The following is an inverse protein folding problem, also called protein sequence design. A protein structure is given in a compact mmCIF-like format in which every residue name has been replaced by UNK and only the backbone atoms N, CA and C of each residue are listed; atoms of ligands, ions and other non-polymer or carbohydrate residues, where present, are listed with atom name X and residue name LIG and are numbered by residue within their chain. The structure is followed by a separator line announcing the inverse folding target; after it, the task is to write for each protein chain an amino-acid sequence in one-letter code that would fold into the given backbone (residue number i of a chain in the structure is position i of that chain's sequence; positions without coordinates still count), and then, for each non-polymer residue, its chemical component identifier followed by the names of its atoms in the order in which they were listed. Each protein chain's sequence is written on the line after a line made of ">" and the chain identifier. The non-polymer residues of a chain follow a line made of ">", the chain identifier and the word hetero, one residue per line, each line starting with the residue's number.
data_IF_865195717391
#
_entry.id   IF_865195717391
#
_cell.length_a   1.000
_cell.length_b   1.000
_cell.length_c   1.000
_cell.angle_alpha   90.00
_cell.angle_beta   90.00
_cell.angle_gamma   90.00
#
_symmetry.space_group_name_H-M   'P 1'
#
loop_
_entity.id
_entity.type
_entity.pdbx_description
1 polymer ?
#
# COMPACT_ATOMS: atom_id res chain seq x y z
N UNK A 1 -6.51 3.02 27.50
CA UNK A 1 -6.67 1.90 26.37
C UNK A 1 -6.19 2.27 25.24
N UNK A 2 -5.31 2.06 24.93
CA UNK A 2 -4.32 2.13 22.94
C UNK A 2 -5.71 2.30 22.10
N UNK A 3 -5.65 3.12 21.10
CA UNK A 3 -6.67 2.75 20.36
C UNK A 3 -5.97 2.87 19.05
N UNK A 4 -6.20 2.15 17.78
CA UNK A 4 -5.79 2.21 16.54
C UNK A 4 -6.52 2.70 15.50
N UNK A 5 -6.08 3.21 14.35
CA UNK A 5 -6.90 3.48 13.47
C UNK A 5 -6.40 2.58 12.27
N UNK A 6 -6.84 2.28 11.13
CA UNK A 6 -6.18 1.67 10.04
C UNK A 6 -6.89 2.42 8.44
N UNK A 7 -6.12 2.26 7.75
CA UNK A 7 -6.38 2.70 6.14
C UNK A 7 -5.64 1.58 5.54
N UNK A 8 -6.55 1.50 4.54
CA UNK A 8 -6.38 0.61 3.42
C UNK A 8 -6.75 1.23 2.01
N UNK A 9 -5.04 1.39 1.19
CA UNK A 9 -5.43 1.93 -0.03
C UNK A 9 -5.00 1.38 -1.47
N UNK A 10 -5.72 1.23 -2.43
CA UNK A 10 -5.60 0.61 -3.85
C UNK A 10 -3.97 1.27 -4.35
N UNK A 11 -3.26 0.72 -4.83
CA UNK A 11 -2.09 1.37 -5.63
C UNK A 11 -2.31 -0.07 -6.70
N UNK A 12 -2.75 0.92 -7.97
CA UNK A 12 -3.06 0.44 -9.10
C UNK A 12 -1.78 0.28 -9.98
N UNK A 13 -0.65 1.15 -9.65
CA UNK A 13 0.82 0.94 -9.96
C UNK A 13 1.44 -0.57 -9.56
N UNK A 14 2.38 -1.19 -10.85
CA UNK A 14 3.27 -2.23 -10.67
C UNK A 14 4.19 -1.57 -9.43
N UNK A 15 4.62 -2.24 -8.17
CA UNK A 15 5.78 -2.40 -7.29
C UNK A 15 6.87 -2.73 -7.89
N UNK A 16 7.66 -1.90 -8.81
CA UNK A 16 8.71 -2.68 -9.43
C UNK A 16 9.83 -1.00 -9.70
N UNK A 17 10.95 -1.35 -10.39
CA UNK A 17 12.00 -0.06 -10.62
C UNK A 17 11.69 1.24 -11.10
N UNK A 18 10.86 0.98 -11.86
CA UNK A 18 10.23 2.28 -12.44
C UNK A 18 9.60 3.09 -11.86
N UNK A 19 8.52 2.49 -10.65
CA UNK A 19 7.51 3.45 -10.36
C UNK A 19 8.17 3.68 -8.74
N UNK A 20 9.62 3.44 -8.82
CA UNK A 20 10.13 3.76 -6.81
C UNK A 20 9.90 4.82 -6.62
N UNK A 21 10.22 5.74 -7.17
CA UNK A 21 10.24 7.44 -6.99
C UNK A 21 8.90 7.59 -6.21
N UNK A 22 7.80 7.44 -7.37
CA UNK A 22 6.18 8.01 -7.02
C UNK A 22 5.98 7.00 -5.49
N UNK A 23 6.04 5.62 -5.68
CA UNK A 23 5.94 4.99 -4.67
C UNK A 23 6.52 4.99 -3.03
N UNK A 24 7.70 5.77 -3.16
CA UNK A 24 8.59 6.47 -2.11
C UNK A 24 7.42 7.52 -1.34
N UNK A 25 7.65 8.29 -2.43
CA UNK A 25 6.79 9.63 -2.46
C UNK A 25 5.63 9.49 -1.36
N UNK A 26 4.57 8.65 -2.14
CA UNK A 26 3.50 8.31 -1.31
C UNK A 26 3.44 7.58 0.00
N UNK A 27 4.43 6.49 0.23
CA UNK A 27 4.91 6.87 1.60
C UNK A 27 5.43 7.54 2.45
N UNK A 28 6.10 8.53 1.87
CA UNK A 28 6.36 9.45 2.34
C UNK A 28 5.30 10.64 2.92
N UNK A 29 4.47 10.49 1.82
CA UNK A 29 3.29 11.62 2.74
C UNK A 29 2.34 10.89 3.11
N UNK A 30 2.22 9.76 3.76
CA UNK A 30 1.96 8.85 4.86
C UNK A 30 2.84 9.13 5.85
N UNK A 31 3.80 8.62 5.83
CA UNK A 31 4.43 8.65 6.98
C UNK A 31 4.61 10.34 7.39
N UNK A 32 4.59 11.29 7.00
CA UNK A 32 4.52 12.56 7.45
C UNK A 32 2.97 12.82 8.43
N UNK A 33 2.12 12.14 7.63
CA UNK A 33 0.71 11.69 8.69
C UNK A 33 0.31 11.09 9.61
N UNK A 34 1.60 10.52 9.94
CA UNK A 34 1.62 9.77 11.29
C UNK A 34 1.08 8.10 10.90
N UNK A 35 0.88 7.79 9.62
CA UNK A 35 0.61 6.42 9.28
C UNK A 35 2.21 5.59 9.31
N UNK A 36 1.90 4.26 9.90
CA UNK A 36 2.97 3.19 9.43
C UNK A 36 2.29 2.01 8.48
N UNK A 37 3.21 1.93 7.56
CA UNK A 37 2.76 0.71 6.24
C UNK A 37 3.05 -0.84 7.34
N UNK A 38 1.93 -0.94 7.16
CA UNK A 38 1.82 -2.39 8.13
C UNK A 38 2.82 -4.13 6.64
N UNK A 39 1.54 -3.48 5.92
CA UNK A 39 1.88 -4.73 4.95
C UNK A 39 1.23 -4.40 3.66
N UNK A 40 1.93 -5.15 2.49
CA UNK A 40 1.10 -4.98 1.08
C UNK A 40 0.49 -5.92 0.70
N UNK A 41 -0.86 -6.18 0.39
CA UNK A 41 -1.30 -7.21 -0.21
C UNK A 41 -1.50 -7.25 -1.55
N UNK A 42 -0.73 -7.99 -2.54
CA UNK A 42 -0.91 -8.08 -4.13
C UNK A 42 -2.16 -8.66 -4.28
N UNK A 43 -3.33 -7.84 -5.03
CA UNK A 43 -4.07 -8.19 -5.63
C UNK A 43 -3.93 -8.69 -6.94
N UNK A 44 -3.61 -10.81 -6.82
CA UNK A 44 -3.80 -11.28 -8.15
C UNK A 44 -5.13 -11.28 -9.07
N UNK A 45 -4.75 -10.98 -10.21
CA UNK A 45 -5.91 -11.24 -11.05
C UNK A 45 -5.31 -12.61 -12.05
N UNK A 46 -5.90 -13.54 -11.89
CA UNK A 46 -6.24 -15.01 -13.53
C UNK A 46 -6.86 -13.96 -14.31
N UNK A 47 -5.53 -14.27 -15.73
CA UNK A 47 -6.15 -13.58 -17.11
C UNK A 47 -5.52 -14.33 -17.81
N UNK A 48 -5.71 -15.62 -18.99
CA UNK A 48 -5.44 -15.84 -20.11
C UNK A 48 -4.50 -16.89 -19.42
N UNK A 49 -4.33 -17.64 -18.47
CA UNK A 49 -2.93 -18.70 -18.02
C UNK A 49 -1.68 -17.40 -17.69
N UNK A 50 -1.90 -16.34 -17.52
CA UNK A 50 -1.22 -15.57 -16.87
C UNK A 50 -1.33 -14.96 -15.83
N UNK A 51 -0.55 -15.02 -14.39
CA UNK A 51 -0.94 -14.54 -13.19
C UNK A 51 -0.11 -13.12 -13.50
N UNK A 52 -0.91 -12.19 -13.22
CA UNK A 52 -0.63 -10.84 -12.95
C UNK A 52 -1.37 -9.93 -12.06
N UNK A 53 -0.75 -8.99 -11.44
CA UNK A 53 -0.68 -8.16 -10.40
C UNK A 53 -1.69 -7.49 -10.84
N UNK A 54 -2.99 -7.35 -10.66
CA UNK A 54 -3.97 -6.19 -10.77
C UNK A 54 -4.21 -4.55 -10.29
N UNK A 55 -3.60 -4.84 -8.72
CA UNK A 55 -3.58 -4.21 -7.81
C UNK A 55 -2.59 -4.56 -6.71
N UNK A 56 -2.15 -3.82 -5.66
CA UNK A 56 -1.56 -3.82 -4.43
C UNK A 56 -2.65 -3.01 -3.14
N UNK A 57 -2.97 -3.62 -2.14
CA UNK A 57 -3.43 -3.02 -1.37
C UNK A 57 -2.54 -2.73 -0.26
N UNK A 58 -2.15 -1.48 0.15
CA UNK A 58 -1.28 -0.52 1.47
C UNK A 58 -2.32 -0.85 2.16
N UNK A 59 -1.33 -1.36 3.36
CA UNK A 59 -2.18 -1.05 4.71
C UNK A 59 -1.46 -0.48 5.54
N UNK A 60 -2.54 0.24 6.46
CA UNK A 60 -1.37 2.00 7.35
C UNK A 60 -2.43 1.11 8.46
N UNK A 61 -1.33 1.45 9.66
CA UNK A 61 -1.49 1.94 10.93
C UNK A 61 -1.27 3.05 11.70
N UNK A 62 -2.07 3.89 12.71
CA UNK A 62 -1.54 5.02 13.29
C UNK A 62 -2.07 4.92 14.68
N UNK A 63 -1.26 5.47 15.73
CA UNK A 63 -2.35 5.26 17.33
C UNK A 63 -3.13 6.82 17.05
N UNK A 64 -4.16 5.99 17.52
CA UNK A 64 -5.11 7.25 17.98
C UNK A 64 -4.75 7.88 19.70
N UNK A 65 -4.82 9.28 19.65
CA UNK A 65 -4.66 10.28 21.17
C UNK A 65 -5.67 10.29 21.73
#
# INVERSE_FOLDING_TARGET
>A
MIKWEYLVETWTLSINTADREEFEQELNEYGRDGWELVTIIPNVGDYNDSISIACNQLVFKRKVE
#
